data_IF_434390300469
#
_entry.id   IF_434390300469
#
_cell.length_a   1.000
_cell.length_b   1.000
_cell.length_c   1.000
_cell.angle_alpha   90.00
_cell.angle_beta   90.00
_cell.angle_gamma   90.00
#
_symmetry.space_group_name_H-M   'P 1'
#
loop_
_entity.id
_entity.type
_entity.pdbx_description
1 polymer ?
#
# COMPACT_ATOMS: atom_id res chain seq x y z
N UNK A 1 -3.96 -6.86 13.16
CA UNK A 1 -4.61 -5.43 12.23
C UNK A 1 -5.57 -5.98 11.29
N UNK A 2 -5.97 -6.27 10.47
CA UNK A 2 -6.75 -6.73 9.25
C UNK A 2 -6.38 -5.97 8.46
N UNK A 3 -5.62 -4.90 7.85
CA UNK A 3 -4.72 -4.08 7.08
C UNK A 3 -4.14 -4.90 5.79
N UNK A 4 -3.52 -6.08 5.85
CA UNK A 4 -3.09 -7.01 5.23
C UNK A 4 -4.00 -7.40 3.95
N UNK A 5 -5.71 -7.75 4.33
CA UNK A 5 -6.49 -7.89 3.79
C UNK A 5 -7.69 -6.97 3.87
N UNK A 6 -7.48 -5.98 4.04
CA UNK A 6 -8.30 -4.78 3.74
C UNK A 6 -7.24 -3.94 2.34
N UNK A 7 -5.96 -4.16 2.29
CA UNK A 7 -4.97 -4.22 1.25
C UNK A 7 -5.50 -4.33 0.14
N UNK A 8 -5.72 -5.73 0.22
CA UNK A 8 -6.48 -6.72 -1.14
C UNK A 8 -7.10 -6.37 -1.92
N UNK A 9 -8.32 -5.49 -1.22
CA UNK A 9 -9.79 -4.31 -1.69
C UNK A 9 -9.39 -3.09 -2.01
N UNK A 10 -8.38 -2.72 -1.05
CA UNK A 10 -8.65 -0.91 -1.57
C UNK A 10 -7.68 -0.41 -2.57
N UNK A 11 -6.16 -1.11 -2.75
CA UNK A 11 -4.97 -0.63 -3.53
C UNK A 11 -5.35 1.64 -4.02
N UNK A 12 -6.22 1.93 -3.20
CA UNK A 12 -6.09 3.79 -3.38
C UNK A 12 -4.97 4.08 -4.25
N UNK A 13 -3.77 3.92 -3.44
CA UNK A 13 -2.14 4.51 -3.05
C UNK A 13 -1.95 4.06 -4.24
N UNK A 14 -2.27 2.83 -4.95
CA UNK A 14 -1.51 2.49 -6.56
C UNK A 14 -2.21 3.38 -7.66
N UNK A 15 -3.47 3.34 -7.27
CA UNK A 15 -4.19 4.42 -7.82
C UNK A 15 -3.63 5.65 -8.37
N UNK A 16 -3.87 6.03 -7.01
CA UNK A 16 -3.23 7.37 -6.68
C UNK A 16 -1.80 8.04 -6.83
N UNK A 17 -1.01 6.92 -7.22
CA UNK A 17 0.42 7.10 -7.93
C UNK A 17 0.57 7.36 -8.87
N UNK A 18 1.35 9.16 -9.44
CA UNK A 18 1.07 9.59 -10.92
C UNK A 18 2.09 9.16 -11.67
N UNK A 19 2.69 8.10 -11.03
CA UNK A 19 3.70 7.26 -11.74
C UNK A 19 3.89 6.01 -12.01
N UNK A 20 2.20 5.61 -11.39
CA UNK A 20 1.89 3.79 -11.76
C UNK A 20 3.33 2.87 -11.05
N UNK A 21 3.49 3.45 -9.94
CA UNK A 21 5.04 2.64 -9.41
C UNK A 21 4.74 1.77 -8.32
N UNK A 22 3.33 1.80 -7.75
CA UNK A 22 3.12 0.70 -6.81
C UNK A 22 1.84 -0.62 -7.25
N UNK A 23 2.12 -1.76 -7.10
CA UNK A 23 1.31 -2.90 -7.73
C UNK A 23 0.02 -2.82 -6.87
N UNK A 24 -1.32 -3.61 -7.82
CA UNK A 24 -2.61 -3.48 -7.79
C UNK A 24 -2.50 -4.64 -8.10
N UNK A 25 -3.59 -5.74 -7.07
CA UNK A 25 -4.03 -6.43 -7.69
C UNK A 25 -3.77 -8.08 -6.45
N UNK A 26 -3.23 -9.34 -6.81
CA UNK A 26 -2.97 -10.00 -5.99
C UNK A 26 -1.32 -10.03 -5.14
N UNK A 27 -0.77 -10.21 -4.18
CA UNK A 27 0.21 -10.11 -3.72
C UNK A 27 0.88 -11.29 -4.09
N UNK A 28 2.39 -10.62 -3.61
CA UNK A 28 3.21 -12.31 -4.17
C UNK A 28 3.85 -12.42 -3.43
N UNK A 29 5.00 -13.34 -3.55
CA UNK A 29 6.30 -13.88 -2.47
C UNK A 29 7.60 -13.55 -3.52
N UNK A 30 7.44 -13.12 -4.33
CA UNK A 30 8.73 -12.59 -5.59
C UNK A 30 8.89 -11.05 -5.62
N UNK A 31 9.92 -10.64 -5.90
CA UNK A 31 10.13 -9.33 -5.49
C UNK A 31 10.02 -9.09 -7.28
N UNK A 32 9.01 -8.58 -7.52
CA UNK A 32 8.17 -8.15 -8.83
C UNK A 32 8.98 -6.86 -9.39
N UNK A 33 9.26 -5.89 -8.65
CA UNK A 33 9.91 -4.84 -8.70
C UNK A 33 11.63 -4.16 -8.77
N UNK A 34 11.89 -3.17 -9.50
CA UNK A 34 13.20 -2.94 -9.15
C UNK A 34 13.22 -2.68 -7.85
N UNK A 35 14.54 -2.68 -7.06
CA UNK A 35 14.60 -2.27 -5.43
C UNK A 35 14.00 -2.69 -4.22
N UNK A 36 12.55 -4.08 -4.77
CA UNK A 36 12.63 -4.84 -4.28
C UNK A 36 12.75 -5.93 -3.44
N UNK A 37 12.34 -6.57 -2.24
CA UNK A 37 13.34 -7.63 -1.93
C UNK A 37 12.38 -9.16 -1.89
N UNK A 38 12.73 -10.18 -2.09
CA UNK A 38 11.69 -11.50 -2.10
C UNK A 38 11.58 -11.87 -0.96
N UNK A 39 11.32 -12.89 -0.47
CA UNK A 39 10.89 -13.80 1.20
C UNK A 39 9.60 -13.18 1.85
N UNK A 40 8.35 -12.33 1.30
CA UNK A 40 7.56 -11.74 2.29
C UNK A 40 6.10 -11.56 0.70
N UNK A 41 4.59 -12.02 0.97
CA UNK A 41 3.91 -12.12 0.71
C UNK A 41 3.46 -10.60 0.33
N UNK A 42 3.62 -9.72 -0.36
CA UNK A 42 3.19 -8.32 -0.34
C UNK A 42 3.33 -7.58 -1.75
N UNK A 43 2.57 -6.86 -1.70
CA UNK A 43 2.89 -5.86 -3.36
C UNK A 43 3.95 -5.01 -3.47
N UNK A 44 4.63 -5.04 -4.35
CA UNK A 44 5.55 -4.00 -4.33
C UNK A 44 5.63 -2.85 -4.90
N UNK A 45 6.86 -1.89 -4.66
CA UNK A 45 6.74 -0.78 -5.09
C UNK A 45 8.45 -0.48 -6.18
N UNK A 46 8.34 0.33 -7.04
CA UNK A 46 9.38 0.26 -7.63
C UNK A 46 10.39 1.84 -6.85
N UNK A 47 10.74 0.74 -6.58
CA UNK A 47 12.03 1.83 -5.35
C UNK A 47 13.02 2.48 -6.38
N UNK A 48 13.74 2.59 -7.68
CA UNK A 48 14.80 2.64 -8.39
C UNK A 48 14.08 4.52 -8.71
N UNK A 49 12.82 4.07 -8.77
CA UNK A 49 12.18 5.14 -9.42
C UNK A 49 11.15 6.42 -9.45
N UNK A 50 10.66 5.69 -8.22
CA UNK A 50 9.88 6.60 -6.81
C UNK A 50 10.87 7.42 -6.57
N UNK A 51 10.23 8.97 -6.52
CA UNK A 51 10.35 10.06 -6.21
C UNK A 51 10.30 10.49 -4.73
N UNK A 52 10.11 9.37 -4.24
CA UNK A 52 9.17 9.51 -3.04
C UNK A 52 8.50 10.56 -2.29
N UNK A 53 7.53 10.80 -2.95
CA UNK A 53 6.51 11.77 -3.12
C UNK A 53 5.45 11.79 -2.04
N UNK A 54 4.99 11.37 -0.91
CA UNK A 54 3.60 11.46 0.16
C UNK A 54 2.30 11.19 -0.15
N UNK A 55 2.22 11.24 -1.52
CA UNK A 55 0.74 11.09 -2.07
C UNK A 55 0.21 9.46 -1.63
N UNK A 56 0.92 8.39 -1.60
CA UNK A 56 0.53 7.08 -1.34
C UNK A 56 0.26 7.07 0.07
N UNK A 57 1.36 8.00 1.04
CA UNK A 57 0.62 8.50 2.78
C UNK A 57 -0.32 9.10 2.66
N UNK A 58 -0.76 10.04 2.20
CA UNK A 58 -1.68 10.67 2.11
C UNK A 58 -3.17 10.53 1.73
N UNK A 59 -3.05 9.54 0.72
CA UNK A 59 -4.68 9.22 0.33
C UNK A 59 -4.52 7.75 0.98
N UNK A 60 -4.03 7.41 1.83
CA UNK A 60 -4.27 6.17 2.79
C UNK A 60 -5.21 6.68 3.93
N UNK A 61 -6.08 5.58 3.59
CA UNK A 61 -7.35 5.72 4.94
C UNK A 61 -7.12 5.68 6.31
N UNK A 62 -5.57 5.20 6.35
CA UNK A 62 -4.97 4.91 7.75
C UNK A 62 -4.31 6.15 8.23
N UNK A 63 -4.20 7.11 7.35
CA UNK A 63 -3.01 8.28 7.53
C UNK A 63 -4.05 9.91 7.97
N UNK A 64 -4.94 9.37 8.81
CA UNK A 64 -5.81 10.40 9.00
C UNK A 64 -5.69 11.19 10.58
N UNK A 65 -5.65 12.61 11.18
CA UNK A 65 -4.76 12.95 12.24
C UNK A 65 -6.87 12.83 12.99
N UNK A 66 -6.33 11.97 14.45
CA UNK A 66 -7.38 12.20 15.31
C UNK A 66 -7.78 10.42 15.63
N UNK A 67 -8.18 10.53 16.94
CA UNK A 67 -9.17 8.89 17.31
C UNK A 67 -8.92 7.84 16.38
N UNK A 68 -7.81 7.21 15.68
CA UNK A 68 -8.72 6.58 15.26
C UNK A 68 -9.29 6.61 13.74
N UNK A 69 -8.68 6.74 12.95
CA UNK A 69 -9.96 6.03 11.54
C UNK A 69 -10.66 5.04 11.98
N UNK A 70 -12.14 5.80 11.63
CA UNK A 70 -13.36 4.47 11.77
C UNK A 70 -12.99 3.34 11.04
N UNK A 71 -12.32 3.32 9.90
CA UNK A 71 -11.44 1.48 9.33
C UNK A 71 -10.85 1.19 10.38
N UNK A 72 -9.73 1.88 11.49
CA UNK A 72 -9.16 0.99 12.16
C UNK A 72 -10.13 0.15 13.31
N UNK A 73 -11.28 0.46 13.32
CA UNK A 73 -11.93 -0.35 14.16
C UNK A 73 -12.67 -1.18 13.50
N UNK A 74 -13.23 -0.94 12.34
CA UNK A 74 -13.69 -1.94 10.88
C UNK A 74 -12.87 -3.22 10.27
N UNK A 75 -11.51 -2.62 11.03
CA UNK A 75 -10.53 -3.71 9.95
C UNK A 75 -10.18 -4.26 11.55
N UNK A 76 -10.42 -4.11 12.74
CA UNK A 76 -10.03 -4.78 13.72
C UNK A 76 -10.61 -6.17 14.51
N UNK A 77 -12.04 -6.31 14.33
CA UNK A 77 -12.74 -7.19 14.26
C UNK A 77 -12.20 -8.43 12.94
#
# INVERSE_FOLDING_TARGET
FGVYDFCKTCGICADACPFGLIEKGDPSWEATQPGSRPGFNGWRTNTTTCPHCPVCQSSCPFNTNGDGSFIHDLVRN
#
